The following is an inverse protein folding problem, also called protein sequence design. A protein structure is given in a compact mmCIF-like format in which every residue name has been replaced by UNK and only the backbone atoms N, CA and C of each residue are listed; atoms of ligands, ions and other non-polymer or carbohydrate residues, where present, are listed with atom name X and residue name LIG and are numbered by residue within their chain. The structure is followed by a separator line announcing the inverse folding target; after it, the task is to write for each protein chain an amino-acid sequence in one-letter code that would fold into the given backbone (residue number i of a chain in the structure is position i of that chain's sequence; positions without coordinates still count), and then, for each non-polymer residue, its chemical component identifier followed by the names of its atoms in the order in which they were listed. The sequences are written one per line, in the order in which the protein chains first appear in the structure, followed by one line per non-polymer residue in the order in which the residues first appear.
data_IF_206741208185
#
_entry.id   IF_206741208185
#
_cell.length_a   1.000
_cell.length_b   1.000
_cell.length_c   1.000
_cell.angle_alpha   90.00
_cell.angle_beta   90.00
_cell.angle_gamma   90.00
#
_symmetry.space_group_name_H-M   'P 1'
#
loop_
_entity.id
_entity.type
_entity.pdbx_description
1 polymer ?
#
# COMPACT_ATOMS: atom_id res chain seq x y z
N UNK A 1 10.42 -2.07 20.13
CA UNK A 1 10.43 -1.14 20.73
C UNK A 1 10.16 -1.72 22.49
N UNK A 2 10.99 -0.13 23.41
CA UNK A 2 10.28 -0.40 25.00
C UNK A 2 9.43 0.51 25.70
N UNK A 3 8.92 0.54 26.76
CA UNK A 3 7.88 1.55 27.60
C UNK A 3 9.10 1.57 28.46
N UNK A 4 8.95 2.69 29.18
CA UNK A 4 9.53 2.88 30.39
C UNK A 4 8.11 3.82 31.01
N UNK A 5 7.81 2.65 32.83
CA UNK A 5 6.59 2.83 33.03
C UNK A 5 6.56 3.51 34.23
N UNK A 6 6.55 4.42 35.01
CA UNK A 6 6.24 4.79 36.40
C UNK A 6 5.15 5.44 36.63
N UNK A 7 4.33 4.60 38.14
CA UNK A 7 2.64 5.21 38.75
C UNK A 7 2.11 4.67 37.57
N UNK A 8 2.29 3.59 37.36
CA UNK A 8 1.31 2.82 36.29
C UNK A 8 0.87 3.91 34.75
N UNK A 9 1.70 4.42 34.46
CA UNK A 9 1.50 5.80 33.37
C UNK A 9 3.28 5.48 32.62
N UNK A 10 2.64 5.22 31.25
CA UNK A 10 4.35 5.48 30.19
C UNK A 10 4.76 6.53 30.04
N UNK A 11 5.94 6.90 30.46
CA UNK A 11 6.67 8.13 30.96
C UNK A 11 7.51 8.89 29.61
N UNK A 12 7.81 7.50 29.00
CA UNK A 12 8.18 7.62 27.28
C UNK A 12 8.99 6.07 26.81
N UNK A 13 8.54 6.09 25.31
CA UNK A 13 9.04 5.05 24.23
C UNK A 13 10.61 5.15 24.30
N UNK A 14 10.96 3.98 24.01
CA UNK A 14 12.28 3.66 23.83
C UNK A 14 12.45 2.83 22.19
N UNK A 15 12.65 3.74 21.13
CA UNK A 15 12.60 3.05 20.13
C UNK A 15 13.86 2.32 19.83
N UNK A 16 15.13 2.57 20.22
CA UNK A 16 16.45 2.28 20.15
C UNK A 16 17.10 1.78 21.35
N UNK A 17 18.02 0.55 21.60
CA UNK A 17 19.05 0.39 22.55
C UNK A 17 19.79 1.64 22.61
N UNK A 18 19.82 2.20 23.72
CA UNK A 18 20.80 3.25 24.43
C UNK A 18 20.98 3.27 25.80
N UNK A 19 22.24 4.20 25.92
CA UNK A 19 22.22 4.77 27.51
C UNK A 19 21.33 5.25 28.16
N UNK A 20 20.37 5.10 29.40
CA UNK A 20 19.29 5.48 30.03
C UNK A 20 20.04 5.96 31.23
N UNK A 21 19.22 6.69 31.37
CA UNK A 21 19.02 7.70 32.74
C UNK A 21 17.55 7.42 33.45
N UNK A 22 17.38 6.54 34.68
CA UNK A 22 16.91 6.50 35.27
C UNK A 22 16.91 6.43 36.26
N UNK A 23 15.86 7.53 37.26
CA UNK A 23 16.46 8.23 38.58
C UNK A 23 17.90 8.47 39.06
N UNK A 24 17.91 9.56 37.98
CA UNK A 24 19.43 9.46 38.28
C UNK A 24 20.76 9.09 37.66
N UNK A 25 20.47 7.76 37.77
CA UNK A 25 21.37 6.80 37.59
C UNK A 25 21.45 6.41 36.54
N UNK A 26 22.66 6.17 35.14
CA UNK A 26 23.35 6.15 34.08
C UNK A 26 23.47 4.44 33.93
N UNK A 27 22.44 3.41 33.05
CA UNK A 27 22.54 2.29 32.77
C UNK A 27 23.12 2.19 31.38
N UNK A 28 23.79 1.23 30.88
CA UNK A 28 24.60 1.28 29.95
C UNK A 28 23.79 0.50 28.50
N UNK A 29 23.39 0.95 27.57
CA UNK A 29 23.01 -0.02 26.39
C UNK A 29 22.55 -0.97 26.80
N UNK A 30 23.45 -1.94 27.18
CA UNK A 30 23.70 -3.63 27.74
C UNK A 30 22.65 -4.03 27.92
N UNK A 31 22.09 -3.93 29.12
CA UNK A 31 20.81 -3.57 30.00
C UNK A 31 19.71 -4.15 28.74
N UNK A 32 19.60 -3.77 27.51
CA UNK A 32 18.27 -3.98 26.92
C UNK A 32 18.53 -5.49 26.60
N UNK A 33 19.81 -6.18 26.67
CA UNK A 33 19.26 -8.12 26.42
C UNK A 33 19.31 -8.55 27.92
N UNK A 34 18.94 -7.89 29.25
CA UNK A 34 18.80 -8.65 30.74
C UNK A 34 16.95 -7.83 30.19
N UNK A 35 15.80 -8.97 30.14
CA UNK A 35 14.76 -8.78 30.13
C UNK A 35 14.25 -8.76 31.53
N UNK A 36 14.65 -9.48 32.34
CA UNK A 36 14.16 -9.19 34.20
C UNK A 36 15.28 -8.17 34.45
N UNK A 37 16.14 -7.64 33.94
CA UNK A 37 16.85 -6.13 34.61
C UNK A 37 15.59 -5.32 34.57
N UNK A 38 15.64 -5.16 32.61
CA UNK A 38 14.62 -4.20 32.35
C UNK A 38 13.64 -4.20 32.97
N UNK A 39 12.39 -5.01 33.16
CA UNK A 39 11.46 -5.10 33.82
C UNK A 39 11.59 -4.76 35.43
N UNK A 40 12.53 -4.73 36.44
CA UNK A 40 13.02 -4.42 37.65
C UNK A 40 13.25 -2.43 37.73
N UNK A 41 13.61 -2.41 36.50
CA UNK A 41 13.36 -0.90 36.08
C UNK A 41 12.25 -0.02 35.74
N UNK A 42 11.35 -0.97 35.30
CA UNK A 42 9.90 -0.17 34.85
C UNK A 42 9.76 -0.45 33.27
N UNK A 43 10.73 -0.72 32.44
CA UNK A 43 11.07 -0.83 31.23
C UNK A 43 10.41 -2.48 30.72
N UNK A 44 9.40 -1.96 29.98
CA UNK A 44 8.59 -3.08 29.35
C UNK A 44 8.83 -3.07 27.68
N UNK A 45 8.66 -4.66 27.24
CA UNK A 45 8.52 -4.47 25.62
C UNK A 45 7.36 -3.62 25.39
N UNK A 46 7.16 -3.05 23.89
CA UNK A 46 6.37 -2.09 23.85
C UNK A 46 5.89 -2.43 22.08
N UNK A 47 4.62 -2.75 21.77
CA UNK A 47 4.41 -3.01 20.75
C UNK A 47 3.11 -2.40 20.22
N UNK A 48 3.13 -1.79 19.18
CA UNK A 48 1.52 -1.25 18.67
C UNK A 48 0.57 -1.83 17.57
N UNK A 49 -0.47 -1.78 17.31
CA UNK A 49 -1.03 -2.60 16.45
C UNK A 49 -0.59 -1.55 15.19
N UNK A 50 -0.64 -1.92 13.81
CA UNK A 50 -0.96 -1.40 12.32
C UNK A 50 -2.13 -1.46 12.07
N UNK A 51 -2.15 -0.23 11.46
CA UNK A 51 -3.97 0.21 10.79
C UNK A 51 -3.68 0.10 9.33
N UNK A 52 -4.27 -0.70 8.89
CA UNK A 52 -4.50 0.20 7.51
C UNK A 52 -5.08 0.93 7.32
N UNK A 53 -3.95 2.08 6.47
CA UNK A 53 -4.69 3.53 5.93
C UNK A 53 -5.56 3.40 4.90
N UNK A 54 -5.11 2.17 3.85
CA UNK A 54 -5.83 2.31 2.72
C UNK A 54 -7.45 2.24 3.10
N UNK A 55 -7.82 1.62 4.42
CA UNK A 55 -9.91 1.34 4.38
C UNK A 55 -9.75 1.75 5.74
N UNK A 56 -8.62 2.36 6.83
CA UNK A 56 -9.39 3.09 8.02
C UNK A 56 -8.34 4.75 8.22
N UNK A 57 -9.10 5.45 8.80
CA UNK A 57 -8.33 6.60 9.82
C UNK A 57 -8.02 5.96 11.21
N UNK A 58 -6.99 6.61 11.55
CA UNK A 58 -5.56 6.34 12.28
C UNK A 58 -6.58 7.38 13.52
N UNK A 59 -6.88 6.74 14.45
CA UNK A 59 -7.76 7.29 15.85
C UNK A 59 -6.42 7.96 16.37
N UNK A 60 -7.16 8.18 18.36
CA UNK A 60 -5.84 8.32 19.16
C UNK A 60 -5.16 6.91 19.67
N UNK A 61 -4.16 6.39 20.42
CA UNK A 61 -3.68 6.29 20.61
C UNK A 61 -3.86 5.69 22.05
N UNK A 62 -4.30 4.65 22.48
CA UNK A 62 -4.72 3.98 23.65
C UNK A 62 -3.54 2.68 23.96
N UNK A 63 -3.32 2.51 25.48
CA UNK A 63 -1.99 1.76 26.27
C UNK A 63 -2.66 0.77 27.22
N UNK A 64 -2.72 -0.48 26.69
CA UNK A 64 -2.91 -1.32 28.12
C UNK A 64 -1.20 -2.14 28.31
N UNK A 65 -1.45 -1.75 29.74
CA UNK A 65 -0.08 -2.00 30.46
C UNK A 65 -0.19 -3.15 31.01
N UNK A 66 0.43 -4.24 30.84
CA UNK A 66 0.67 -5.79 31.01
C UNK A 66 1.65 -5.98 32.27
N UNK A 67 1.77 -7.07 32.66
CA UNK A 67 2.82 -7.46 33.25
C UNK A 67 4.16 -7.88 32.97
N UNK A 68 4.34 -8.01 31.40
CA UNK A 68 5.35 -8.25 30.86
C UNK A 68 5.64 -7.87 29.14
N UNK A 69 4.57 -6.94 28.81
CA UNK A 69 4.38 -6.00 27.92
C UNK A 69 3.53 -4.82 27.92
N UNK A 70 4.13 -3.91 27.19
CA UNK A 70 2.81 -2.81 26.91
C UNK A 70 2.03 -3.01 25.27
N UNK A 71 1.00 -2.77 25.12
CA UNK A 71 0.36 -3.00 24.12
C UNK A 71 0.16 -1.48 23.48
N UNK A 72 0.38 -0.57 22.77
CA UNK A 72 -0.57 0.25 22.13
C UNK A 72 -1.57 0.08 21.27
N UNK A 73 -2.64 0.55 21.35
CA UNK A 73 -3.56 0.27 20.18
C UNK A 73 -4.26 1.83 19.71
N UNK A 74 -4.24 1.94 18.53
CA UNK A 74 -4.50 2.79 17.86
C UNK A 74 -6.16 2.43 17.68
N UNK A 75 -6.95 3.10 18.27
CA UNK A 75 -8.76 3.36 17.60
C UNK A 75 -8.73 3.49 15.77
N UNK A 76 -9.72 3.05 15.61
CA UNK A 76 -9.70 3.15 14.09
C UNK A 76 -11.08 3.56 13.64
N UNK A 77 -11.61 4.05 12.54
CA UNK A 77 -12.68 4.53 11.99
C UNK A 77 -12.77 4.24 10.36
N UNK A 78 -13.62 3.28 10.17
CA UNK A 78 -13.96 2.77 8.58
C UNK A 78 -14.08 4.28 7.84
N UNK A 79 -13.40 3.83 6.35
CA UNK A 79 -13.42 5.36 5.79
C UNK A 79 -14.65 4.76 5.07
N UNK A 80 -15.45 5.71 4.23
CA UNK A 80 -16.46 5.40 3.58
C UNK A 80 -16.59 4.59 2.51
N UNK A 81 -17.33 3.58 2.67
CA UNK A 81 -17.07 2.23 1.73
C UNK A 81 -17.48 2.99 -0.05
N UNK A 82 -18.75 4.06 -0.09
CA UNK A 82 -18.92 4.56 -1.33
C UNK A 82 -18.08 5.04 -1.99
N UNK A 83 -17.35 6.30 -1.12
CA UNK A 83 -16.06 6.87 -1.50
C UNK A 83 -15.19 5.99 -1.88
N UNK A 84 -14.43 4.77 -1.12
CA UNK A 84 -13.35 4.15 -1.78
C UNK A 84 -13.99 3.22 -2.92
N UNK A 85 -15.00 2.64 -3.06
CA UNK A 85 -14.98 2.42 -4.56
C UNK A 85 -15.00 3.66 -5.12
N UNK A 86 -15.51 4.49 -5.81
CA UNK A 86 -15.12 6.02 -6.04
C UNK A 86 -13.48 6.04 -6.34
N UNK A 87 -12.81 5.76 -5.58
CA UNK A 87 -11.49 6.01 -5.57
C UNK A 87 -11.06 5.00 -6.24
N UNK A 88 -11.25 3.62 -5.71
CA UNK A 88 -10.76 2.12 -6.76
C UNK A 88 -10.98 2.60 -8.23
N UNK A 89 -12.44 3.28 -8.81
CA UNK A 89 -12.74 3.62 -9.81
C UNK A 89 -11.62 4.33 -10.96
N UNK A 90 -11.41 5.54 -10.31
CA UNK A 90 -10.61 6.63 -10.19
C UNK A 90 -9.42 6.25 -11.12
N UNK A 91 -8.60 5.35 -9.97
CA UNK A 91 -7.70 4.77 -10.34
C UNK A 91 -7.77 4.00 -11.30
N UNK A 92 -8.34 2.97 -11.58
CA UNK A 92 -8.48 2.29 -12.29
C UNK A 92 -8.69 2.73 -13.80
N UNK A 93 -8.96 3.72 -14.11
CA UNK A 93 -9.51 5.10 -15.23
C UNK A 93 -8.21 5.60 -15.44
N UNK A 94 -7.26 5.79 -14.59
CA UNK A 94 -6.00 6.53 -14.74
C UNK A 94 -4.89 5.42 -15.04
N UNK A 95 -4.94 4.70 -14.55
CA UNK A 95 -4.34 3.40 -15.11
C UNK A 95 -4.64 3.02 -16.69
N UNK A 96 -5.99 2.72 -16.80
CA UNK A 96 -5.96 2.50 -18.57
C UNK A 96 -5.49 3.99 -19.16
N UNK A 97 -5.62 5.12 -18.73
CA UNK A 97 -5.24 6.25 -19.43
C UNK A 97 -3.86 6.29 -19.43
N UNK A 98 -2.94 5.87 -18.50
CA UNK A 98 -1.82 5.46 -18.57
C UNK A 98 -1.17 4.56 -19.41
N UNK A 99 -1.50 3.45 -19.60
CA UNK A 99 -1.26 2.62 -20.76
C UNK A 99 -2.05 3.03 -22.30
N UNK A 100 -2.93 3.60 -22.36
CA UNK A 100 -3.09 3.93 -23.13
C UNK A 100 -2.76 5.15 -24.30
N UNK A 101 -2.37 6.39 -23.16
CA UNK A 101 -1.17 7.14 -23.36
C UNK A 101 0.10 7.46 -24.04
N UNK A 102 0.67 5.88 -24.47
CA UNK A 102 2.07 5.26 -24.88
C UNK A 102 1.64 5.72 -26.51
N UNK A 103 0.25 4.98 -26.55
CA UNK A 103 0.51 5.04 -28.12
C UNK A 103 -0.17 5.83 -28.94
N UNK A 104 -0.93 7.24 -27.97
CA UNK A 104 -1.97 8.07 -28.61
C UNK A 104 -1.70 8.59 -29.72
N UNK A 105 -0.21 9.28 -29.77
CA UNK A 105 0.77 9.57 -30.90
C UNK A 105 0.29 8.91 -32.44
N UNK A 106 0.19 7.87 -32.32
CA UNK A 106 0.02 6.73 -33.59
C UNK A 106 -1.44 7.02 -33.61
N UNK A 107 -2.40 6.74 -33.28
CA UNK A 107 -3.48 6.96 -33.27
C UNK A 107 -4.14 8.48 -33.88
N UNK A 108 -3.40 9.69 -32.99
CA UNK A 108 -3.24 10.95 -33.62
C UNK A 108 -2.99 10.98 -35.25
N UNK A 109 -1.58 10.50 -35.58
CA UNK A 109 -1.19 10.48 -36.80
C UNK A 109 -1.75 9.46 -37.79
N UNK A 110 -2.28 8.28 -37.49
CA UNK A 110 -3.50 7.93 -38.42
C UNK A 110 -5.02 8.45 -38.39
N UNK A 111 -5.31 9.01 -37.49
CA UNK A 111 -6.47 10.65 -38.02
C UNK A 111 -6.38 11.19 -38.74
N UNK A 112 -4.54 11.92 -38.84
CA UNK A 112 -3.97 13.29 -39.86
C UNK A 112 -3.88 12.47 -41.25
N UNK A 113 -3.84 11.80 -41.67
CA UNK A 113 -3.40 10.84 -42.65
C UNK A 113 -2.21 10.32 -42.95
N UNK A 114 -1.24 9.97 -41.90
CA UNK A 114 -0.54 9.49 -42.21
C UNK A 114 -0.70 8.00 -41.89
N UNK A 115 0.49 7.14 -41.48
CA UNK A 115 0.37 5.62 -41.44
C UNK A 115 -0.75 4.82 -40.73
N UNK A 116 -1.12 4.11 -40.74
CA UNK A 116 -2.68 3.85 -40.33
C UNK A 116 -1.99 3.13 -38.56
N UNK A 117 -3.07 3.34 -37.94
CA UNK A 117 -2.82 2.85 -36.76
C UNK A 117 -2.43 0.78 -36.84
N UNK A 118 -1.53 -0.05 -36.26
CA UNK A 118 -1.06 -1.12 -36.16
C UNK A 118 -2.03 -2.05 -35.39
N UNK A 119 -3.20 -3.19 -36.23
CA UNK A 119 -3.69 -4.09 -35.53
C UNK A 119 -3.05 -4.39 -34.39
N UNK A 120 -1.98 -4.49 -33.87
CA UNK A 120 -1.48 -5.41 -33.14
C UNK A 120 -1.97 -3.97 -31.67
N UNK A 121 -1.48 -2.93 -32.18
CA UNK A 121 -1.41 -1.81 -31.29
C UNK A 121 -3.11 -1.42 -31.26
N UNK A 122 -4.12 -1.45 -32.49
CA UNK A 122 -5.58 -1.25 -31.73
C UNK A 122 -5.75 -2.96 -31.28
N UNK A 123 -6.01 -4.01 -31.03
CA UNK A 123 -6.26 -4.76 -29.77
C UNK A 123 -5.33 -4.57 -28.73
N UNK A 124 -4.62 -4.09 -28.15
CA UNK A 124 -4.42 -3.64 -27.02
C UNK A 124 -4.56 -2.82 -26.79
N UNK A 125 -5.05 -1.98 -27.24
CA UNK A 125 -6.10 -0.29 -26.45
C UNK A 125 -7.53 -1.05 -26.44
N UNK A 126 -8.00 -2.01 -27.30
CA UNK A 126 -9.56 -2.40 -26.94
C UNK A 126 -9.23 -3.35 -25.66
N UNK A 127 -8.31 -4.08 -25.38
CA UNK A 127 -7.90 -4.95 -24.65
C UNK A 127 -7.79 -4.03 -23.48
N UNK A 128 -6.91 -2.93 -23.07
CA UNK A 128 -7.12 -2.09 -22.27
C UNK A 128 -8.21 -1.65 -21.75
N UNK A 129 -9.10 -1.28 -22.70
CA UNK A 129 -10.62 -0.60 -22.51
C UNK A 129 -11.28 -1.79 -21.64
N UNK A 130 -11.76 -2.76 -22.71
CA UNK A 130 -12.38 -4.31 -22.01
C UNK A 130 -11.95 -3.88 -20.33
N UNK A 131 -10.58 -4.50 -20.03
CA UNK A 131 -9.94 -4.66 -18.86
C UNK A 131 -10.59 -3.69 -17.90
N UNK A 132 -10.69 -2.24 -18.34
CA UNK A 132 -11.07 -1.45 -17.30
C UNK A 132 -12.37 -1.37 -16.83
N UNK A 133 -13.16 -1.86 -18.14
CA UNK A 133 -14.86 -1.97 -17.61
C UNK A 133 -15.21 -3.12 -16.72
N UNK A 134 -14.63 -4.22 -17.32
CA UNK A 134 -14.37 -5.20 -16.47
C UNK A 134 -14.41 -5.01 -14.65
N UNK A 135 -13.36 -4.55 -14.24
CA UNK A 135 -12.70 -3.98 -13.35
C UNK A 135 -13.54 -2.75 -12.70
N UNK A 136 -14.13 -1.78 -13.14
CA UNK A 136 -15.35 -1.36 -12.76
C UNK A 136 -16.73 -2.18 -12.29
N UNK A 137 -17.27 -3.10 -13.31
CA UNK A 137 -18.25 -3.70 -12.80
C UNK A 137 -17.47 -4.41 -11.32
N UNK A 138 -16.86 -4.96 -11.55
CA UNK A 138 -16.91 -6.01 -10.26
C UNK A 138 -16.40 -4.95 -9.10
N UNK A 139 -15.56 -3.97 -8.99
CA UNK A 139 -15.52 -2.96 -8.15
C UNK A 139 -17.06 -2.10 -8.24
N UNK A 140 -17.72 -2.16 -8.83
CA UNK A 140 -19.37 -1.47 -8.32
C UNK A 140 -20.21 -2.92 -7.32
N UNK A 141 -19.84 -4.64 -7.95
CA UNK A 141 -20.30 -5.17 -7.59
C UNK A 141 -20.11 -5.58 -5.99
N UNK A 142 -18.36 -4.77 -5.40
CA UNK A 142 -18.69 -5.27 -3.80
C UNK A 142 -19.84 -4.78 -2.99
N UNK A 143 -20.05 -5.46 -2.27
CA UNK A 143 -21.27 -5.38 -1.26
C UNK A 143 -20.97 -4.28 0.24
N UNK A 144 -19.49 -4.68 0.41
CA UNK A 144 -19.36 -3.89 1.86
C UNK A 144 -17.46 -3.89 1.57
N UNK A 145 -17.13 -3.57 3.18
CA UNK A 145 -15.79 -3.08 3.30
C UNK A 145 -15.01 -3.92 3.15
N UNK A 146 -15.79 -5.12 3.90
CA UNK A 146 -14.63 -6.29 3.79
C UNK A 146 -14.69 -7.22 2.50
N UNK A 147 -15.36 -7.06 1.72
CA UNK A 147 -15.14 -7.07 0.11
C UNK A 147 -14.61 -6.43 -0.60
N UNK A 148 -14.45 -4.85 -0.16
CA UNK A 148 -13.69 -4.15 -0.77
C UNK A 148 -11.86 -4.61 0.05
N UNK A 149 -11.55 -5.29 0.91
CA UNK A 149 -10.24 -5.71 1.99
C UNK A 149 -9.60 -6.87 1.04
N UNK A 150 -10.75 -7.84 0.66
CA UNK A 150 -10.69 -8.64 -0.30
C UNK A 150 -10.50 -9.12 -1.43
N UNK A 151 -10.55 -7.88 -1.85
CA UNK A 151 -10.70 -7.53 -4.12
C UNK A 151 -8.72 -7.77 -3.99
N UNK A 152 -8.67 -8.17 -4.30
CA UNK A 152 -7.42 -8.21 -5.04
C UNK A 152 -7.57 -7.83 -6.95
N UNK A 153 -7.31 -6.62 -7.29
CA UNK A 153 -7.54 -5.95 -8.53
C UNK A 153 -6.68 -6.75 -9.42
N UNK A 154 -6.96 -7.71 -10.22
CA UNK A 154 -6.02 -8.41 -10.98
C UNK A 154 -5.35 -6.93 -12.42
N UNK A 155 -3.84 -7.24 -11.93
CA UNK A 155 -3.24 -6.28 -12.77
C UNK A 155 -3.88 -6.19 -14.28
N UNK A 156 -3.33 -5.00 -15.17
CA UNK A 156 -3.97 -4.91 -16.15
C UNK A 156 -2.47 -5.95 -17.15
N UNK A 157 -2.87 -6.70 -18.09
CA UNK A 157 -2.28 -7.54 -18.82
C UNK A 157 -0.95 -6.57 -19.49
N UNK A 158 -0.08 -6.46 -18.86
CA UNK A 158 1.41 -5.56 -18.74
C UNK A 158 1.54 -6.91 -20.19
N UNK A 159 1.10 -7.30 -21.11
CA UNK A 159 1.78 -8.04 -22.02
C UNK A 159 2.50 -6.41 -22.61
N UNK A 160 4.15 -6.38 -21.96
CA UNK A 160 4.72 -5.77 -22.84
C UNK A 160 5.50 -7.02 -24.11
N UNK A 161 4.55 -6.97 -24.64
CA UNK A 161 5.59 -7.44 -26.22
C UNK A 161 6.68 -7.23 -26.06
N UNK A 162 7.37 -7.87 -26.35
CA UNK A 162 8.98 -7.92 -26.77
C UNK A 162 8.52 -6.91 -27.89
N UNK A 163 9.40 -5.77 -28.19
CA UNK A 163 9.48 -5.34 -29.36
C UNK A 163 10.15 -5.99 -30.26
N UNK A 164 10.09 -7.09 -30.97
CA UNK A 164 11.01 -7.23 -32.09
C UNK A 164 11.09 -6.39 -33.33
N UNK A 165 12.05 -5.59 -33.31
CA UNK A 165 12.76 -4.68 -34.23
C UNK A 165 13.36 -5.83 -35.27
N UNK A 166 12.68 -5.91 -36.71
CA UNK A 166 13.04 -6.61 -37.69
C UNK A 166 14.21 -5.49 -38.62
N UNK A 167 14.86 -6.36 -39.44
CA UNK A 167 16.31 -6.02 -40.05
C UNK A 167 16.04 -4.71 -40.94
N UNK A 168 14.91 -4.77 -41.33
CA UNK A 168 13.68 -3.33 -41.92
C UNK A 168 13.38 -1.87 -40.99
N UNK A 169 13.68 -2.28 -39.75
CA UNK A 169 13.30 -1.04 -38.55
C UNK A 169 11.59 -1.36 -38.28
N UNK A 170 10.57 -2.44 -38.70
CA UNK A 170 9.43 -2.50 -38.66
C UNK A 170 9.35 -3.06 -37.26
N UNK A 171 8.82 -2.55 -36.08
CA UNK A 171 8.29 -3.17 -34.50
C UNK A 171 7.07 -3.70 -34.62
N UNK A 172 7.73 -4.77 -34.58
CA UNK A 172 6.45 -6.01 -34.45
C UNK A 172 6.18 -6.55 -32.77
N UNK A 173 5.15 -6.34 -32.13
CA UNK A 173 4.93 -6.61 -30.97
C UNK A 173 4.47 -8.43 -30.88
N UNK A 174 5.29 -9.35 -30.14
CA UNK A 174 5.04 -10.61 -29.94
C UNK A 174 4.37 -11.10 -29.01
N UNK A 175 3.86 -11.85 -28.41
CA UNK A 175 3.35 -12.50 -27.63
C UNK A 175 4.64 -13.79 -26.90
N UNK A 176 5.10 -13.10 -25.61
CA UNK A 176 5.77 -14.27 -24.94
C UNK A 176 4.97 -15.39 -24.50
#
# INVERSE_FOLDING_TARGET
MWAEISGGQIIRTIVHPKNLIINGTTYPRQIFQDKDWLKSLGILPYRENSINQRYHFTGSLSYEIGSDEVVGTYAKTDKDFAELKKQMVIQTKETASTLLKRDDWMAIRAIEGGTALPDSIKSFRSKIREESNSKEIEIDALSDLDAVKLYEATPYIETRKTENVDEDGNVTYGDT
#
